data_IF_410235975346
#
_entry.id   IF_410235975346
#
_cell.length_a   1.000
_cell.length_b   1.000
_cell.length_c   1.000
_cell.angle_alpha   90.00
_cell.angle_beta   90.00
_cell.angle_gamma   90.00
#
_symmetry.space_group_name_H-M   'P 1'
#
loop_
_entity.id
_entity.type
_entity.pdbx_description
1 polymer ?
#
# COMPACT_ATOMS: atom_id res chain seq x y z
N UNK A 1 -43.77 -19.76 -13.85
CA UNK A 1 -42.78 -18.13 -12.85
C UNK A 1 -42.84 -17.21 -14.05
N UNK A 2 -43.30 -16.27 -13.70
CA UNK A 2 -43.11 -14.58 -14.06
C UNK A 2 -42.28 -14.05 -13.89
N UNK A 3 -41.51 -13.17 -14.09
CA UNK A 3 -40.21 -12.17 -14.00
C UNK A 3 -41.39 -10.58 -13.90
N UNK A 4 -41.12 -10.34 -12.97
CA UNK A 4 -41.55 -8.83 -12.93
C UNK A 4 -39.88 -7.79 -13.54
N UNK A 5 -40.48 -6.90 -14.02
CA UNK A 5 -39.20 -6.09 -14.19
C UNK A 5 -38.40 -5.59 -13.27
N UNK A 6 -38.48 -5.69 -12.29
CA UNK A 6 -38.15 -5.47 -10.91
C UNK A 6 -37.17 -6.65 -10.29
N UNK A 7 -37.09 -7.70 -11.20
CA UNK A 7 -36.60 -8.59 -10.40
C UNK A 7 -36.75 -9.48 -9.08
N UNK A 8 -38.45 -9.25 -9.57
CA UNK A 8 -39.46 -9.98 -8.43
C UNK A 8 -39.84 -10.83 -9.55
N UNK A 9 -40.11 -12.30 -8.93
CA UNK A 9 -40.87 -13.41 -9.23
C UNK A 9 -41.85 -13.67 -8.90
N UNK A 10 -42.91 -14.65 -9.12
CA UNK A 10 -43.90 -14.78 -8.75
C UNK A 10 -44.03 -16.56 -8.78
N UNK A 11 -44.47 -17.32 -8.59
CA UNK A 11 -44.49 -18.48 -8.35
C UNK A 11 -46.17 -18.96 -7.69
N UNK A 12 -47.28 -18.80 -8.89
CA UNK A 12 -48.34 -19.12 -8.37
C UNK A 12 -48.90 -20.89 -8.27
N UNK A 13 -49.78 -20.73 -7.22
CA UNK A 13 -50.51 -21.92 -7.15
C UNK A 13 -49.84 -22.89 -6.50
N UNK A 14 -49.19 -22.61 -5.60
CA UNK A 14 -48.38 -23.79 -4.73
C UNK A 14 -49.27 -24.00 -3.46
N UNK A 15 -48.84 -25.63 -3.29
CA UNK A 15 -49.89 -25.86 -1.92
C UNK A 15 -49.14 -25.56 -0.96
N UNK A 16 -49.72 -26.37 0.52
CA UNK A 16 -48.66 -25.54 1.76
C UNK A 16 -47.89 -27.01 1.75
N UNK A 17 -46.43 -26.53 2.00
CA UNK A 17 -45.51 -27.54 2.58
C UNK A 17 -44.13 -26.67 2.57
N UNK A 18 -43.02 -27.70 2.35
CA UNK A 18 -41.89 -26.78 2.04
C UNK A 18 -41.24 -26.86 1.11
N UNK A 19 -40.72 -26.11 0.24
CA UNK A 19 -40.00 -25.83 -1.06
C UNK A 19 -38.72 -25.38 -0.62
N UNK A 20 -37.81 -26.03 -1.12
CA UNK A 20 -36.47 -25.58 -2.05
C UNK A 20 -36.26 -24.66 -2.88
N UNK A 21 -35.73 -23.39 -2.48
CA UNK A 21 -35.74 -22.24 -3.90
C UNK A 21 -33.97 -22.05 -3.67
N UNK A 22 -33.98 -22.31 -5.26
CA UNK A 22 -32.53 -21.99 -5.52
C UNK A 22 -32.16 -21.73 -6.92
N UNK A 23 -30.93 -21.20 -7.14
CA UNK A 23 -30.57 -20.68 -8.71
C UNK A 23 -30.42 -21.76 -9.64
N UNK A 24 -31.06 -21.80 -10.38
CA UNK A 24 -30.67 -22.50 -11.54
C UNK A 24 -29.21 -23.19 -11.78
N UNK A 25 -28.46 -24.40 -11.56
CA UNK A 25 -27.06 -24.65 -12.16
C UNK A 25 -27.08 -24.24 -13.77
N UNK A 26 -25.34 -23.63 -13.41
CA UNK A 26 -24.95 -23.08 -14.66
C UNK A 26 -25.85 -21.52 -15.11
N UNK A 27 -26.45 -20.96 -14.63
CA UNK A 27 -27.65 -19.84 -14.72
C UNK A 27 -26.56 -18.46 -13.73
N UNK A 28 -25.22 -18.55 -13.57
CA UNK A 28 -24.60 -17.40 -12.41
C UNK A 28 -23.89 -17.71 -13.77
N UNK A 29 -23.31 -16.14 -14.41
CA UNK A 29 -22.51 -16.35 -15.65
C UNK A 29 -21.60 -14.63 -14.96
N UNK A 30 -22.01 -13.47 -14.32
CA UNK A 30 -21.64 -12.61 -14.43
C UNK A 30 -20.44 -12.71 -12.70
N UNK A 31 -19.67 -11.95 -12.81
CA UNK A 31 -18.65 -11.77 -11.95
C UNK A 31 -19.18 -11.57 -10.36
N UNK A 32 -20.38 -10.85 -10.51
CA UNK A 32 -21.25 -10.16 -9.51
C UNK A 32 -22.62 -11.45 -9.03
N UNK A 33 -22.58 -12.35 -10.26
CA UNK A 33 -23.56 -13.42 -9.61
C UNK A 33 -22.92 -13.88 -8.51
N UNK A 34 -24.36 -14.76 -7.12
CA UNK A 34 -24.08 -15.35 -6.17
C UNK A 34 -25.06 -16.27 -6.23
N UNK A 35 -24.74 -17.65 -5.56
CA UNK A 35 -25.01 -18.66 -5.48
C UNK A 35 -26.73 -18.29 -4.51
N UNK A 36 -27.73 -18.40 -4.85
CA UNK A 36 -28.76 -18.82 -3.47
C UNK A 36 -29.23 -19.91 -3.26
N UNK A 37 -29.45 -20.73 -2.14
CA UNK A 37 -30.58 -21.49 -1.80
C UNK A 37 -31.18 -21.63 -0.47
N UNK A 38 -32.57 -21.35 0.03
CA UNK A 38 -33.30 -21.51 0.80
C UNK A 38 -34.55 -22.32 0.74
N UNK A 39 -34.75 -22.70 2.39
CA UNK A 39 -36.20 -23.90 2.26
C UNK A 39 -36.93 -22.84 3.15
N UNK A 40 -38.06 -22.33 1.73
CA UNK A 40 -39.28 -21.77 2.68
C UNK A 40 -40.43 -22.64 2.99
N UNK A 41 -41.11 -22.46 4.04
CA UNK A 41 -42.59 -23.31 4.16
C UNK A 41 -43.56 -21.88 3.66
N UNK A 42 -44.51 -22.28 2.62
CA UNK A 42 -45.54 -22.12 2.28
C UNK A 42 -46.73 -22.46 2.99
N UNK A 43 -47.79 -21.40 3.49
CA UNK A 43 -49.08 -21.41 4.34
C UNK A 43 -49.36 -20.61 3.76
N UNK A 44 -50.10 -20.57 2.89
CA UNK A 44 -50.71 -19.24 2.26
C UNK A 44 -49.78 -18.33 1.19
N UNK A 45 -49.95 -16.44 1.05
CA UNK A 45 -49.04 -16.02 0.43
C UNK A 45 -47.88 -15.84 1.21
N UNK A 46 -46.65 -16.07 0.61
CA UNK A 46 -45.61 -15.78 1.23
C UNK A 46 -44.28 -15.03 0.50
N UNK A 47 -43.74 -14.17 0.90
CA UNK A 47 -42.76 -13.28 0.46
C UNK A 47 -41.27 -13.74 0.83
N UNK A 48 -40.30 -13.90 -0.51
CA UNK A 48 -39.00 -14.10 0.37
C UNK A 48 -38.20 -13.10 -0.12
N UNK A 49 -37.22 -12.74 0.34
CA UNK A 49 -35.91 -11.76 0.06
C UNK A 49 -34.74 -13.09 -0.21
N UNK A 50 -34.34 -13.39 -0.56
CA UNK A 50 -32.73 -13.72 -0.99
C UNK A 50 -31.78 -13.21 0.08
N UNK A 51 -31.67 -13.05 0.73
CA UNK A 51 -29.90 -12.22 1.25
C UNK A 51 -28.81 -12.84 0.51
N UNK A 52 -28.30 -12.31 -0.22
CA UNK A 52 -27.07 -12.79 -0.98
C UNK A 52 -25.98 -12.09 -0.11
N UNK A 53 -25.27 -13.23 0.13
CA UNK A 53 -24.24 -13.07 1.46
C UNK A 53 -22.52 -13.13 0.51
N UNK A 54 -22.54 -12.39 -0.36
CA UNK A 54 -21.18 -11.96 -0.95
C UNK A 54 -20.16 -11.47 -0.22
N UNK A 55 -19.12 -12.51 -0.22
CA UNK A 55 -17.46 -11.34 0.48
C UNK A 55 -17.04 -10.72 -0.22
N UNK A 56 -17.14 -9.58 0.78
CA UNK A 56 -16.16 -8.32 0.28
C UNK A 56 -14.82 -8.01 0.46
N UNK A 57 -14.10 -7.42 0.17
CA UNK A 57 -12.92 -6.99 0.14
C UNK A 57 -12.46 -5.54 0.18
N UNK A 58 -11.76 -5.04 0.69
CA UNK A 58 -11.49 -3.43 1.05
C UNK A 58 -10.00 -3.74 1.27
N UNK A 59 -8.77 -2.72 0.62
CA UNK A 59 -7.70 -2.33 1.14
C UNK A 59 -7.17 -0.80 1.12
N UNK A 60 -6.20 -0.91 2.13
CA UNK A 60 -5.68 0.25 2.23
C UNK A 60 -3.67 -0.14 2.76
N UNK A 61 -3.19 1.33 2.58
CA UNK A 61 -1.84 1.57 3.05
C UNK A 61 -1.93 2.46 4.09
N UNK A 62 -0.68 2.48 4.45
CA UNK A 62 -1.21 3.45 6.00
C UNK A 62 0.33 4.94 5.97
N UNK A 63 -0.49 5.89 5.95
CA UNK A 63 0.77 7.01 5.79
C UNK A 63 1.15 6.58 6.90
N UNK A 64 2.87 6.85 6.56
CA UNK A 64 3.76 7.36 7.49
C UNK A 64 3.68 8.73 8.56
N UNK A 65 3.28 9.22 7.81
CA UNK A 65 3.51 10.74 8.62
C UNK A 65 2.33 11.01 10.13
N UNK A 66 0.77 10.19 10.01
CA UNK A 66 -0.05 10.22 11.13
C UNK A 66 -0.19 9.02 11.26
N UNK A 67 -0.05 7.87 10.70
CA UNK A 67 -0.24 6.39 10.99
C UNK A 67 -1.53 6.35 10.37
N UNK A 68 -2.68 6.97 9.67
CA UNK A 68 -3.92 6.85 9.53
C UNK A 68 -3.80 5.68 8.47
N UNK A 69 -5.20 5.08 8.13
CA UNK A 69 -5.22 3.95 6.75
C UNK A 69 -5.89 4.76 5.78
N UNK A 70 -5.49 4.87 4.50
CA UNK A 70 -5.74 5.39 3.41
C UNK A 70 -5.77 4.31 2.22
N UNK A 71 -6.45 4.88 0.72
CA UNK A 71 -5.55 4.55 -0.40
C UNK A 71 -4.65 5.10 -0.85
N UNK A 72 -4.07 5.98 -0.40
CA UNK A 72 -2.71 6.51 -0.81
C UNK A 72 -1.38 6.71 0.38
N UNK A 73 -0.30 6.15 0.12
CA UNK A 73 0.69 6.41 1.20
C UNK A 73 2.06 7.31 -0.40
N UNK A 74 2.98 7.97 0.86
CA UNK A 74 3.72 8.24 0.44
C UNK A 74 5.10 7.73 1.33
N UNK A 75 6.14 7.97 0.55
CA UNK A 75 7.44 6.61 1.05
C UNK A 75 8.63 7.05 0.61
N UNK A 76 10.04 6.99 1.64
CA UNK A 76 11.39 7.06 0.91
C UNK A 76 11.46 5.64 0.68
N UNK A 77 12.33 5.88 -0.69
CA UNK A 77 13.09 4.33 -1.13
C UNK A 77 13.98 4.02 0.11
N UNK A 78 13.90 2.83 0.75
CA UNK A 78 14.27 1.72 1.50
C UNK A 78 13.13 1.67 2.71
N UNK A 79 12.43 2.55 2.76
CA UNK A 79 11.12 2.46 3.86
C UNK A 79 10.04 1.14 3.54
N UNK A 80 9.61 0.99 4.93
CA UNK A 80 9.14 -0.11 4.73
C UNK A 80 7.43 0.68 5.28
N UNK A 81 6.33 -0.11 4.28
CA UNK A 81 5.25 0.28 3.89
C UNK A 81 4.55 -0.33 4.59
N UNK A 82 3.71 -0.22 5.14
CA UNK A 82 2.28 -0.87 5.67
C UNK A 82 1.12 -1.35 4.89
N UNK A 83 0.62 -2.26 4.84
CA UNK A 83 -0.67 -2.82 4.23
C UNK A 83 -1.76 -3.70 4.92
N UNK A 84 -2.77 -3.09 4.46
CA UNK A 84 -4.15 -4.35 5.18
C UNK A 84 -5.51 -4.18 4.15
N UNK A 85 -5.82 -5.67 4.63
CA UNK A 85 -6.81 -5.98 3.65
C UNK A 85 -7.98 -6.01 4.28
N UNK A 86 -9.36 -5.51 3.91
CA UNK A 86 -10.63 -6.03 5.25
C UNK A 86 -11.77 -7.23 4.13
N UNK A 87 -11.35 -8.07 4.89
CA UNK A 87 -12.58 -8.85 4.37
C UNK A 87 -13.60 -9.40 4.97
N UNK A 88 -14.80 -9.65 4.72
CA UNK A 88 -16.13 -9.98 5.32
C UNK A 88 -16.18 -11.41 5.58
N UNK A 89 -16.53 -12.10 7.02
CA UNK A 89 -16.81 -13.79 6.42
C UNK A 89 -18.20 -14.03 6.09
N UNK A 90 -18.51 -14.75 4.97
CA UNK A 90 -19.60 -15.03 4.96
C UNK A 90 -20.44 -16.02 5.17
N UNK A 91 -21.76 -15.99 5.34
CA UNK A 91 -22.84 -17.44 5.67
C UNK A 91 -22.17 -18.70 4.85
N UNK A 92 -21.78 -19.59 5.65
CA UNK A 92 -20.90 -20.87 5.17
C UNK A 92 -22.13 -21.79 5.38
N UNK A 93 -23.33 -21.88 5.72
CA UNK A 93 -24.17 -22.43 5.91
C UNK A 93 -24.41 -23.52 4.40
N UNK A 94 -24.42 -24.86 4.85
CA UNK A 94 -24.38 -25.85 4.08
C UNK A 94 -23.22 -25.94 3.03
N UNK A 95 -21.97 -25.18 3.40
CA UNK A 95 -20.60 -25.59 2.75
C UNK A 95 -20.19 -27.10 3.71
N UNK A 96 -19.57 -27.87 2.98
CA UNK A 96 -18.62 -28.51 3.58
C UNK A 96 -16.98 -28.53 3.23
N UNK A 97 -16.82 -27.74 2.57
CA UNK A 97 -15.30 -26.84 1.94
C UNK A 97 -16.03 -25.93 1.45
N UNK A 98 -15.09 -24.26 1.98
CA UNK A 98 -15.38 -23.07 1.15
C UNK A 98 -13.85 -22.79 1.21
N UNK A 99 -13.53 -21.99 -0.21
CA UNK A 99 -12.08 -21.98 -0.21
C UNK A 99 -12.27 -20.31 -0.15
N UNK A 100 -11.50 -19.69 0.56
CA UNK A 100 -11.45 -18.11 1.12
C UNK A 100 -9.96 -17.64 0.85
N UNK A 101 -9.70 -17.16 0.15
CA UNK A 101 -8.52 -17.06 -0.88
C UNK A 101 -7.70 -15.32 -0.77
N UNK A 102 -7.26 -14.60 -0.05
CA UNK A 102 -6.71 -13.23 -0.16
C UNK A 102 -5.68 -13.51 -1.42
N UNK A 103 -5.60 -12.73 -2.57
CA UNK A 103 -4.67 -12.57 -3.43
C UNK A 103 -4.28 -11.28 -3.12
N UNK A 104 -2.78 -11.13 -3.48
CA UNK A 104 -1.98 -9.96 -3.13
C UNK A 104 -0.91 -10.04 -4.21
N UNK A 105 -0.80 -8.52 -4.81
CA UNK A 105 0.33 -8.28 -6.21
C UNK A 105 0.88 -7.01 -5.67
N UNK A 106 2.08 -7.09 -5.56
CA UNK A 106 2.82 -5.58 -5.96
C UNK A 106 3.57 -5.33 -6.79
N UNK A 107 3.75 -4.30 -7.39
CA UNK A 107 4.29 -3.60 -8.76
C UNK A 107 5.68 -3.71 -7.78
N UNK A 108 6.70 -3.61 -9.42
CA UNK A 108 7.54 -3.80 -9.14
C UNK A 108 9.03 -2.79 -8.43
N UNK A 109 8.26 -1.64 -8.03
CA UNK A 109 8.66 -0.25 -6.78
C UNK A 109 8.86 -0.97 -5.32
N UNK A 110 8.00 -1.74 -5.52
CA UNK A 110 7.74 -2.73 -3.98
C UNK A 110 8.25 -3.78 -4.19
N UNK A 111 8.87 -4.31 -2.63
CA UNK A 111 9.35 -5.74 -2.59
C UNK A 111 8.47 -6.10 -1.37
N UNK A 112 7.89 -7.61 -1.54
CA UNK A 112 6.93 -8.01 -0.60
C UNK A 112 7.76 -8.71 0.60
N UNK A 113 7.64 -8.12 1.72
CA UNK A 113 8.15 -9.11 3.07
C UNK A 113 7.70 -10.49 3.08
N UNK A 114 6.33 -10.12 2.61
CA UNK A 114 5.41 -12.06 2.91
C UNK A 114 6.27 -13.03 2.28
N UNK A 115 6.58 -13.69 3.10
CA UNK A 115 7.28 -14.99 2.77
C UNK A 115 6.27 -16.85 3.03
N UNK A 116 6.13 -16.31 4.59
CA UNK A 116 5.49 -16.90 5.12
C UNK A 116 4.30 -16.81 5.99
N UNK A 117 3.53 -17.70 6.62
CA UNK A 117 2.57 -17.18 7.65
C UNK A 117 2.79 -16.16 8.96
N UNK A 118 4.04 -16.56 8.94
CA UNK A 118 4.63 -15.59 10.34
C UNK A 118 4.62 -14.41 10.02
N UNK A 119 4.93 -13.73 8.46
CA UNK A 119 4.44 -12.37 8.19
C UNK A 119 3.74 -11.77 8.08
N UNK A 120 2.48 -12.18 8.72
CA UNK A 120 0.95 -11.90 8.12
C UNK A 120 0.59 -11.94 9.06
N UNK A 121 -0.04 -11.31 9.75
CA UNK A 121 -1.05 -10.96 10.95
C UNK A 121 -2.55 -10.73 10.80
N UNK A 122 -3.61 -11.41 11.11
CA UNK A 122 -4.81 -11.26 10.75
C UNK A 122 -5.59 -11.17 12.22
N UNK A 123 -6.10 -10.20 12.42
CA UNK A 123 -6.90 -10.22 13.34
C UNK A 123 -8.84 -9.81 12.87
N UNK A 124 -9.29 -10.18 13.90
CA UNK A 124 -10.79 -10.37 13.35
C UNK A 124 -11.01 -9.15 14.67
N UNK A 125 -12.28 -8.72 13.59
CA UNK A 125 -12.82 -7.26 14.00
C UNK A 125 -11.63 -6.42 14.45
N UNK A 126 -10.57 -6.37 13.82
CA UNK A 126 -9.65 -5.19 14.50
C UNK A 126 -8.95 -5.58 15.20
N UNK A 127 -9.45 -6.60 16.67
CA UNK A 127 -9.40 -6.59 18.27
C UNK A 127 -8.14 -7.80 18.23
N UNK A 128 -8.77 -8.85 17.75
CA UNK A 128 -8.41 -10.54 18.38
C UNK A 128 -7.64 -11.14 17.49
N UNK A 129 -6.21 -11.89 17.37
CA UNK A 129 -5.19 -12.49 16.64
C UNK A 129 -6.12 -13.16 16.05
N UNK A 130 -6.41 -14.00 14.61
CA UNK A 130 -6.61 -15.18 14.73
C UNK A 130 -5.00 -15.66 14.63
N UNK A 131 -4.88 -17.19 15.37
CA UNK A 131 -3.64 -18.46 15.13
C UNK A 131 -3.99 -18.79 13.57
N UNK A 132 -2.00 -18.75 13.78
CA UNK A 132 -1.84 -18.86 12.37
C UNK A 132 -2.19 -20.29 11.94
N UNK A 133 -2.46 -21.25 13.01
CA UNK A 133 -3.09 -22.40 12.48
C UNK A 133 -4.46 -22.91 11.51
N UNK A 134 -5.04 -21.43 11.53
CA UNK A 134 -6.58 -20.86 10.48
C UNK A 134 -6.17 -20.53 9.49
N UNK A 135 -4.98 -20.99 8.91
CA UNK A 135 -4.46 -19.71 7.46
C UNK A 135 -3.38 -20.18 7.17
N UNK A 136 -2.66 -20.87 5.72
CA UNK A 136 -1.84 -20.84 4.99
C UNK A 136 -1.62 -19.41 3.87
N UNK A 137 -0.17 -19.53 3.99
CA UNK A 137 0.47 -17.96 2.76
C UNK A 137 1.04 -19.26 1.53
N UNK A 138 0.96 -18.90 0.69
CA UNK A 138 2.10 -19.02 -0.45
C UNK A 138 2.68 -17.82 -1.16
N UNK A 139 3.51 -17.72 -0.83
CA UNK A 139 4.32 -16.31 -1.61
C UNK A 139 4.97 -16.77 -2.79
N UNK A 140 4.97 -16.04 -3.87
CA UNK A 140 5.92 -15.91 -5.05
C UNK A 140 6.10 -14.91 -5.61
N UNK A 141 7.72 -14.19 -5.46
CA UNK A 141 8.29 -13.03 -5.50
C UNK A 141 7.47 -11.65 -4.98
N UNK A 142 6.75 -10.52 -5.78
CA UNK A 142 6.14 -9.46 -5.09
C UNK A 142 4.48 -9.92 -4.98
N UNK A 143 4.24 -10.97 -5.29
CA UNK A 143 3.06 -12.16 -5.09
C UNK A 143 2.50 -12.94 -3.91
N UNK A 144 1.32 -12.86 -3.32
CA UNK A 144 1.01 -13.95 -2.38
C UNK A 144 -0.41 -14.43 -2.45
N UNK A 145 -0.34 -15.03 -1.73
CA UNK A 145 -2.35 -15.70 -1.22
C UNK A 145 -2.16 -16.32 0.07
N UNK A 146 -2.98 -15.74 0.41
CA UNK A 146 -3.26 -16.37 2.23
C UNK A 146 -5.18 -16.93 2.30
N UNK A 147 -5.03 -18.15 1.86
CA UNK A 147 -6.02 -19.29 2.24
C UNK A 147 -6.13 -19.17 3.66
N UNK A 148 -7.57 -18.62 4.33
CA UNK A 148 -7.73 -19.00 5.64
C UNK A 148 -9.22 -20.08 5.39
N UNK A 149 -8.87 -20.89 6.54
CA UNK A 149 -9.84 -21.93 6.53
C UNK A 149 -11.24 -21.37 8.07
N UNK A 150 -11.82 -21.15 6.88
CA UNK A 150 -13.09 -20.22 7.55
C UNK A 150 -14.07 -20.81 8.17
N UNK A 151 -14.43 -22.23 7.94
CA UNK A 151 -15.20 -23.23 8.78
C UNK A 151 -14.20 -23.79 9.51
N UNK A 152 -13.32 -24.26 9.72
CA UNK A 152 -12.27 -24.95 10.84
C UNK A 152 -12.47 -23.56 11.64
N UNK A 153 -12.13 -22.61 11.66
CA UNK A 153 -12.05 -21.30 12.22
C UNK A 153 -13.83 -20.93 12.79
N UNK A 154 -14.39 -21.10 12.40
CA UNK A 154 -15.94 -21.24 13.00
C UNK A 154 -16.34 -21.98 13.36
N UNK A 155 -15.98 -23.36 13.35
CA UNK A 155 -16.33 -24.20 14.09
C UNK A 155 -15.51 -24.58 15.55
N UNK A 156 -14.47 -23.82 15.65
CA UNK A 156 -13.49 -23.59 16.82
C UNK A 156 -14.07 -22.71 17.57
N UNK A 157 -14.96 -21.74 16.77
CA UNK A 157 -15.51 -20.40 17.81
C UNK A 157 -14.67 -19.51 17.61
N UNK A 158 -13.70 -19.10 16.61
CA UNK A 158 -12.65 -17.41 15.94
C UNK A 158 -13.02 -17.08 15.69
N UNK A 159 -14.32 -17.32 14.44
CA UNK A 159 -14.63 -16.86 13.82
C UNK A 159 -16.26 -17.15 13.60
N UNK A 160 -17.19 -16.05 13.35
CA UNK A 160 -18.73 -15.88 12.98
C UNK A 160 -18.93 -15.53 11.68
N UNK A 161 -19.95 -15.41 10.89
CA UNK A 161 -20.61 -14.82 10.11
C UNK A 161 -20.47 -13.01 10.42
N UNK A 162 -20.34 -12.30 9.28
CA UNK A 162 -20.40 -11.09 9.59
C UNK A 162 -18.74 -10.48 10.14
N UNK A 163 -17.75 -11.31 10.94
CA UNK A 163 -16.77 -11.10 11.67
C UNK A 163 -15.97 -9.88 10.06
N UNK A 164 -15.45 -9.53 10.53
CA UNK A 164 -14.10 -8.38 9.26
C UNK A 164 -13.08 -9.26 9.56
N UNK A 165 -12.11 -9.37 8.83
CA UNK A 165 -10.74 -10.12 8.96
C UNK A 165 -9.95 -8.87 8.97
N UNK A 166 -9.17 -8.52 9.64
CA UNK A 166 -8.30 -7.46 9.38
C UNK A 166 -6.76 -8.38 8.67
N UNK A 167 -6.42 -8.37 7.48
CA UNK A 167 -4.72 -9.16 7.35
C UNK A 167 -4.09 -7.64 7.59
N UNK A 168 -3.01 -7.50 8.13
CA UNK A 168 -1.32 -6.78 8.05
C UNK A 168 -0.54 -7.25 7.64
N UNK A 169 0.41 -7.20 6.47
CA UNK A 169 1.36 -7.58 6.00
C UNK A 169 2.58 -5.66 5.41
N UNK A 170 3.48 -6.21 5.38
CA UNK A 170 4.37 -4.83 4.45
C UNK A 170 5.43 -5.06 3.44
N UNK A 171 5.66 -4.15 3.09
CA UNK A 171 6.74 -4.22 1.60
C UNK A 171 7.58 -2.88 1.62
N UNK A 172 8.75 -3.16 1.20
CA UNK A 172 9.51 -1.98 0.90
C UNK A 172 9.45 -1.64 -0.09
N UNK A 173 9.57 0.12 -0.19
CA UNK A 173 9.78 1.04 -1.08
C UNK A 173 11.46 0.50 -1.81
N UNK A 174 11.72 0.10 -3.21
CA UNK A 174 12.85 -0.16 -3.58
C UNK A 174 13.11 0.66 -4.12
N UNK A 175 14.43 0.63 -4.98
CA UNK A 175 15.45 0.88 -6.14
C UNK A 175 14.50 1.49 -7.34
N UNK A 176 13.53 0.23 -7.49
CA UNK A 176 12.85 0.29 -8.76
C UNK A 176 11.90 1.43 -8.86
N UNK A 177 11.36 1.76 -7.78
CA UNK A 177 10.15 2.77 -7.91
C UNK A 177 10.46 3.96 -8.39
N UNK A 178 9.49 4.62 -9.06
CA UNK A 178 8.80 5.25 -10.00
C UNK A 178 8.68 6.49 -9.18
N UNK A 179 9.14 7.78 -9.33
CA UNK A 179 8.81 8.84 -8.66
C UNK A 179 7.81 9.14 -9.79
N UNK A 180 6.88 10.39 -9.10
CA UNK A 180 5.56 11.17 -8.88
C UNK A 180 5.50 11.13 -10.47
N UNK A 181 6.61 11.82 -11.49
CA UNK A 181 6.16 12.11 -12.97
C UNK A 181 6.71 10.80 -13.61
N UNK A 182 7.13 9.88 -13.52
CA UNK A 182 7.33 8.82 -14.12
C UNK A 182 6.15 7.54 -13.94
N UNK A 183 4.82 7.70 -12.79
CA UNK A 183 4.76 7.29 -12.29
C UNK A 183 4.57 6.82 -10.58
N UNK A 184 3.80 6.10 -10.02
CA UNK A 184 3.60 5.13 -8.44
C UNK A 184 3.87 3.97 -8.94
N UNK A 185 3.72 3.59 -7.41
CA UNK A 185 3.65 2.04 -7.15
C UNK A 185 2.55 2.06 -6.82
N UNK A 186 1.87 0.46 -7.28
CA UNK A 186 0.41 0.07 -6.95
C UNK A 186 0.81 -1.49 -6.27
N UNK A 187 -0.73 -1.62 -5.20
CA UNK A 187 -0.40 -2.55 -4.60
C UNK A 187 -1.86 -3.53 -4.51
N UNK A 188 -2.23 -4.32 -5.20
CA UNK A 188 -3.42 -4.79 -5.85
C UNK A 188 -3.65 -6.51 -4.78
N UNK A 189 -4.76 -6.20 -4.52
CA UNK A 189 -5.83 -7.41 -3.96
C UNK A 189 -7.12 -7.80 -4.21
N UNK A 190 -7.46 -8.66 -4.20
CA UNK A 190 -9.18 -9.51 -4.75
C UNK A 190 -8.88 -10.34 -3.45
N UNK A 191 -9.97 -10.78 -3.03
CA UNK A 191 -10.56 -12.16 -2.52
C UNK A 191 -11.57 -13.36 -3.56
N UNK A 192 -10.86 -14.77 -3.80
CA UNK A 192 -11.44 -15.59 -4.20
C UNK A 192 -11.96 -16.26 -3.03
N UNK A 193 -13.40 -17.05 -3.58
CA UNK A 193 -14.25 -17.29 -2.53
C UNK A 193 -15.25 -18.50 -3.34
N UNK A 194 -15.54 -19.59 -2.59
CA UNK A 194 -16.44 -20.63 -2.78
C UNK A 194 -17.99 -20.03 -3.10
N UNK A 195 -18.47 -20.40 -4.09
CA UNK A 195 -19.81 -19.54 -4.62
C UNK A 195 -21.18 -20.49 -4.45
N UNK A 196 -21.00 -21.51 -4.51
CA UNK A 196 -22.00 -22.65 -4.52
C UNK A 196 -21.76 -23.99 -3.90
N UNK A 197 -22.55 -23.99 -2.70
CA UNK A 197 -21.98 -25.04 -1.35
C UNK A 197 -21.86 -26.86 -2.50
N UNK A 198 -22.82 -27.04 -3.51
CA UNK A 198 -22.91 -28.01 -4.39
C UNK A 198 -21.76 -28.47 -5.16
N UNK A 199 -20.91 -27.49 -5.53
CA UNK A 199 -20.14 -27.26 -6.93
C UNK A 199 -18.73 -26.87 -6.10
N UNK A 200 -17.75 -27.59 -5.84
CA UNK A 200 -16.62 -27.62 -5.43
C UNK A 200 -15.61 -26.04 -6.27
N UNK A 201 -15.68 -26.13 -7.44
CA UNK A 201 -15.34 -25.57 -8.56
C UNK A 201 -16.02 -24.78 -8.85
N UNK A 202 -17.24 -23.97 -8.42
CA UNK A 202 -17.83 -23.11 -8.55
C UNK A 202 -17.42 -21.84 -7.68
N UNK A 203 -16.31 -20.86 -8.30
CA UNK A 203 -15.53 -19.90 -7.30
C UNK A 203 -16.35 -18.35 -7.54
N UNK A 204 -16.49 -17.22 -6.96
CA UNK A 204 -16.61 -15.71 -6.83
C UNK A 204 -15.44 -15.24 -7.07
N UNK A 205 -15.24 -14.06 -7.60
CA UNK A 205 -13.96 -13.26 -6.74
C UNK A 205 -14.55 -11.62 -6.54
N UNK A 206 -13.92 -11.29 -5.76
CA UNK A 206 -14.19 -9.38 -5.36
C UNK A 206 -13.98 -8.72 -6.57
N UNK A 207 -14.41 -7.71 -6.76
CA UNK A 207 -13.56 -6.80 -7.44
C UNK A 207 -12.30 -6.45 -7.28
N UNK A 208 -11.20 -6.44 -8.06
CA UNK A 208 -9.57 -5.78 -7.28
C UNK A 208 -9.81 -4.45 -6.96
N UNK A 209 -9.18 -4.36 -5.67
CA UNK A 209 -8.54 -3.02 -5.02
C UNK A 209 -7.49 -2.63 -4.52
N UNK A 210 -6.75 -1.71 -5.63
CA UNK A 210 -5.82 -0.77 -5.08
C UNK A 210 -5.51 0.07 -3.87
N UNK A 211 -4.31 0.13 -3.84
CA UNK A 211 -3.58 1.29 -2.89
C UNK A 211 -2.79 1.79 -3.82
N UNK A 212 -1.63 2.90 -3.30
CA UNK A 212 -1.12 3.56 -4.66
C UNK A 212 0.13 4.27 -3.50
N UNK A 213 1.47 3.97 -3.57
CA UNK A 213 2.11 4.65 -3.26
C UNK A 213 3.30 5.68 -3.84
N UNK A 214 3.81 6.69 -3.08
CA UNK A 214 4.30 7.66 -4.13
C UNK A 214 5.64 7.90 -3.94
N UNK A 215 6.71 8.36 -4.44
CA UNK A 215 7.70 9.12 -4.04
C UNK A 215 8.07 10.27 -4.53
N UNK A 216 9.13 10.99 -4.28
CA UNK A 216 9.45 12.31 -4.90
C UNK A 216 10.77 12.53 -5.54
N UNK A 217 11.37 13.06 -5.72
CA UNK A 217 12.38 14.26 -6.54
C UNK A 217 12.54 15.70 -6.31
N UNK A 218 14.14 16.11 -6.14
CA UNK A 218 14.65 17.28 -5.40
C UNK A 218 15.73 17.25 -6.72
N UNK A 219 15.77 18.41 -7.04
CA UNK A 219 16.74 19.10 -8.06
C UNK A 219 17.39 20.36 -7.17
N UNK A 220 18.68 20.17 -7.01
CA UNK A 220 19.41 21.24 -6.68
C UNK A 220 20.14 22.03 -7.49
N UNK A 221 19.68 23.77 -7.57
CA UNK A 221 20.80 24.27 -8.78
C UNK A 221 21.60 25.25 -7.98
N UNK A 222 22.69 25.44 -7.65
CA UNK A 222 23.52 25.99 -7.11
C UNK A 222 24.10 26.97 -8.13
N UNK A 223 23.68 28.66 -7.54
CA UNK A 223 24.00 29.60 -8.54
C UNK A 223 24.77 30.98 -7.73
N UNK A 224 25.51 31.83 -8.44
CA UNK A 224 26.01 32.90 -8.04
C UNK A 224 24.81 33.74 -7.91
N UNK A 225 25.05 35.45 -7.28
CA UNK A 225 24.37 36.06 -7.54
C UNK A 225 23.45 36.72 -8.88
N UNK A 226 24.44 36.62 -9.98
CA UNK A 226 23.74 36.82 -11.20
C UNK A 226 23.43 35.45 -11.39
N UNK A 227 22.70 34.85 -11.06
CA UNK A 227 22.13 33.83 -11.31
C UNK A 227 23.08 32.51 -13.00
N UNK A 228 24.33 32.21 -12.50
CA UNK A 228 25.33 31.68 -12.93
C UNK A 228 25.15 30.85 -12.66
N UNK A 229 25.12 29.53 -12.85
CA UNK A 229 25.41 28.12 -12.14
C UNK A 229 27.11 27.95 -11.75
N UNK A 230 27.25 27.37 -10.37
CA UNK A 230 28.43 27.23 -9.84
C UNK A 230 28.04 25.84 -10.01
N UNK A 231 29.79 25.04 -10.31
CA UNK A 231 30.14 23.82 -10.03
C UNK A 231 30.79 23.87 -8.77
N UNK A 232 31.68 22.26 -8.70
CA UNK A 232 32.32 22.04 -7.24
C UNK A 232 32.10 22.16 -5.84
N UNK A 233 30.97 22.48 -5.51
CA UNK A 233 30.27 22.29 -4.60
C UNK A 233 29.94 20.83 -3.98
N UNK A 234 29.81 20.76 -3.19
CA UNK A 234 29.32 19.54 -2.51
C UNK A 234 27.93 19.72 -1.52
N UNK A 235 26.72 18.61 -1.41
CA UNK A 235 26.26 18.74 -1.08
C UNK A 235 25.57 17.23 0.00
N UNK A 236 25.40 17.64 1.38
CA UNK A 236 24.86 16.43 2.05
C UNK A 236 23.55 16.94 2.65
N UNK A 237 22.44 15.44 2.66
CA UNK A 237 21.26 15.58 2.90
C UNK A 237 21.47 15.09 4.14
N UNK A 238 20.14 15.25 4.88
CA UNK A 238 19.70 14.67 6.48
C UNK A 238 18.81 14.95 6.39
N UNK A 239 17.57 14.50 6.93
CA UNK A 239 16.36 14.47 8.08
C UNK A 239 16.46 15.39 9.17
N UNK A 240 17.89 15.42 9.84
CA UNK A 240 17.67 16.41 10.82
C UNK A 240 18.83 17.82 10.48
N UNK A 241 18.07 18.66 11.40
CA UNK A 241 18.67 20.02 10.86
C UNK A 241 19.53 20.48 12.18
N UNK A 242 19.68 19.76 13.19
CA UNK A 242 20.76 20.47 14.04
C UNK A 242 22.34 19.52 13.68
N UNK A 243 22.40 19.39 12.78
CA UNK A 243 23.98 18.69 12.17
C UNK A 243 25.03 19.85 11.70
N UNK A 244 26.40 19.67 12.41
CA UNK A 244 26.95 20.66 11.85
C UNK A 244 27.98 19.89 10.65
N UNK A 245 28.63 20.88 9.87
CA UNK A 245 29.50 20.19 9.12
C UNK A 245 31.16 20.35 9.44
N UNK A 246 31.20 20.67 10.59
CA UNK A 246 32.44 20.82 11.51
C UNK A 246 32.57 19.18 11.79
N UNK A 247 31.20 18.61 12.54
CA UNK A 247 31.23 17.32 12.94
C UNK A 247 31.50 16.06 12.36
N UNK A 248 30.93 16.63 11.16
CA UNK A 248 30.75 15.38 10.12
C UNK A 248 32.34 14.64 9.42
N UNK A 249 33.41 16.00 9.74
CA UNK A 249 34.48 15.76 9.53
C UNK A 249 34.90 15.36 8.27
N UNK A 250 34.42 15.89 7.20
CA UNK A 250 34.87 16.48 5.75
C UNK A 250 36.46 16.59 5.05
N UNK A 251 36.60 15.84 4.58
CA UNK A 251 38.07 15.63 3.74
C UNK A 251 38.42 17.10 3.10
N UNK A 252 39.37 17.24 2.36
CA UNK A 252 39.36 18.10 0.94
C UNK A 252 38.08 17.88 0.22
N UNK A 253 37.84 16.86 -0.34
CA UNK A 253 37.36 16.67 -1.16
C UNK A 253 35.56 16.76 -0.85
N UNK A 254 35.47 17.12 0.56
CA UNK A 254 33.98 17.57 0.62
C UNK A 254 32.91 16.11 1.24
N UNK A 255 33.85 15.22 1.27
CA UNK A 255 33.37 14.10 1.87
C UNK A 255 32.96 13.96 3.32
N UNK A 256 32.55 13.67 3.75
CA UNK A 256 32.46 13.23 5.04
C UNK A 256 32.90 12.08 5.99
N UNK A 257 33.43 12.10 6.75
CA UNK A 257 33.94 11.00 7.51
C UNK A 257 33.18 10.11 8.59
N UNK A 258 31.90 11.34 8.96
CA UNK A 258 31.03 10.82 9.56
C UNK A 258 29.83 10.94 9.46
N UNK A 259 28.95 10.04 9.01
CA UNK A 259 28.04 9.96 8.10
C UNK A 259 26.70 10.08 8.57
N UNK A 260 26.88 9.48 10.58
CA UNK A 260 25.67 9.49 11.06
C UNK A 260 24.12 10.50 10.98
N UNK A 261 23.12 10.29 10.77
CA UNK A 261 22.05 11.44 10.53
C UNK A 261 21.61 11.84 9.04
N UNK A 262 23.02 11.28 7.98
CA UNK A 262 22.84 11.89 6.96
C UNK A 262 22.27 10.65 5.83
N UNK A 263 21.30 11.00 4.85
CA UNK A 263 20.45 10.33 3.82
C UNK A 263 21.98 9.73 3.21
N UNK A 264 22.18 8.29 2.63
CA UNK A 264 22.91 7.83 2.19
C UNK A 264 22.54 7.54 0.82
N UNK A 265 23.39 7.69 -0.50
CA UNK A 265 22.44 7.71 -1.79
C UNK A 265 23.22 6.95 -2.49
N UNK A 266 23.26 6.47 -3.88
CA UNK A 266 23.73 5.96 -4.93
C UNK A 266 22.97 6.91 -6.29
N UNK A 267 24.46 6.79 -6.77
CA UNK A 267 25.00 7.42 -8.28
C UNK A 267 24.19 6.54 -9.35
N UNK A 268 23.23 6.89 -9.80
CA UNK A 268 22.42 6.63 -10.94
C UNK A 268 22.80 6.87 -12.34
N UNK A 269 23.70 7.91 -12.60
CA UNK A 269 24.05 8.36 -13.54
C UNK A 269 24.49 9.88 -13.45
N UNK A 270 25.25 10.79 -14.14
CA UNK A 270 25.81 11.65 -14.07
C UNK A 270 25.03 12.58 -13.57
N UNK A 271 24.46 13.05 -12.44
CA UNK A 271 23.66 14.07 -11.58
C UNK A 271 22.65 13.58 -11.69
N UNK A 272 22.41 12.12 -11.25
CA UNK A 272 21.03 11.54 -10.73
C UNK A 272 22.10 10.48 -9.80
N UNK A 273 20.97 10.94 -8.53
CA UNK A 273 21.00 10.01 -7.36
C UNK A 273 19.80 9.62 -7.21
N UNK A 274 19.55 8.32 -6.44
CA UNK A 274 18.26 7.90 -5.56
C UNK A 274 18.81 7.73 -4.20
N UNK A 275 17.97 7.89 -3.37
CA UNK A 275 17.93 7.27 -1.71
C UNK A 275 18.68 6.04 -2.07
N UNK A 276 19.51 5.84 -0.93
CA UNK A 276 19.90 3.68 -0.56
C UNK A 276 19.33 3.72 0.01
N UNK A 277 19.11 1.99 -0.25
CA UNK A 277 18.17 0.96 0.40
C UNK A 277 19.61 -0.29 0.75
N UNK A 278 18.50 -0.58 1.86
CA UNK A 278 19.28 -1.55 2.33
C UNK A 278 20.28 -3.14 1.24
N UNK A 279 21.02 -3.19 1.17
CA UNK A 279 21.75 -3.81 0.90
C UNK A 279 22.47 -3.26 -0.61
N UNK A 280 22.50 -2.09 -0.76
CA UNK A 280 22.85 -1.16 -1.78
C UNK A 280 24.42 -1.35 -1.19
N UNK A 281 25.16 -1.04 -2.96
CA UNK A 281 26.67 -0.91 -2.73
C UNK A 281 27.18 0.32 -3.52
N UNK A 282 28.45 1.06 -2.73
CA UNK A 282 28.45 2.08 -3.36
C UNK A 282 27.95 3.20 -2.76
N UNK A 283 27.28 3.12 -1.49
CA UNK A 283 26.50 4.42 -1.00
C UNK A 283 27.62 5.06 -0.63
N UNK A 284 26.83 6.42 -1.74
CA UNK A 284 27.66 7.94 -1.22
C UNK A 284 26.68 8.79 0.15
N UNK A 285 27.54 9.84 0.65
CA UNK A 285 26.49 10.68 1.46
C UNK A 285 26.84 12.32 0.73
N UNK A 286 27.11 12.45 -0.39
CA UNK A 286 27.29 13.77 -1.42
C UNK A 286 27.10 13.71 -2.32
N UNK A 287 26.34 15.05 -2.71
CA UNK A 287 25.84 14.89 -4.88
C UNK A 287 26.38 15.80 -4.85
N UNK A 288 27.21 16.42 -5.97
CA UNK A 288 28.03 17.43 -6.62
C UNK A 288 26.95 18.16 -7.32
N UNK A 289 27.54 19.58 -6.83
CA UNK A 289 26.98 20.53 -7.73
C UNK A 289 27.12 20.65 -9.23
N UNK A 290 25.70 21.55 -10.02
CA UNK A 290 25.68 20.85 -10.89
C UNK A 290 24.68 20.38 -11.71
N UNK A 291 23.58 20.87 -11.27
CA UNK A 291 21.91 20.67 -10.90
C UNK A 291 21.77 18.66 -10.89
N UNK A 292 21.78 18.76 -9.37
CA UNK A 292 21.76 17.23 -9.41
C UNK A 292 20.43 17.24 -8.88
N UNK A 293 19.49 15.63 -9.10
CA UNK A 293 18.71 15.11 -8.71
C UNK A 293 18.70 14.02 -7.74
N UNK A 294 17.99 14.02 -7.15
CA UNK A 294 17.87 13.36 -5.58
C UNK A 294 16.44 12.68 -6.01
N UNK A 295 16.24 11.54 -6.32
CA UNK A 295 15.29 10.40 -6.63
C UNK A 295 14.71 9.74 -5.04
N UNK A 296 13.52 9.40 -4.93
CA UNK A 296 13.19 8.50 -3.86
C UNK A 296 13.21 9.00 -2.36
N UNK A 297 12.62 10.04 -2.32
CA UNK A 297 12.22 11.05 -1.25
C UNK A 297 10.88 11.22 -0.93
N UNK A 298 10.42 11.60 0.39
CA UNK A 298 9.11 11.41 0.40
C UNK A 298 8.37 13.07 1.04
N UNK A 299 7.50 13.12 1.25
CA UNK A 299 6.72 14.54 1.17
C UNK A 299 6.64 14.72 2.59
N UNK A 300 5.79 16.01 2.86
CA UNK A 300 5.92 16.16 4.32
C UNK A 300 6.88 16.07 5.58
N UNK A 301 7.92 15.92 5.14
CA UNK A 301 9.55 15.36 5.49
C UNK A 301 10.16 16.90 5.34
N UNK A 302 10.69 17.48 7.14
CA UNK A 302 11.68 18.34 6.83
C UNK A 302 13.16 17.42 6.61
N UNK A 303 13.62 18.35 5.48
CA UNK A 303 14.49 17.53 4.92
C UNK A 303 16.17 19.13 4.75
N UNK A 304 17.21 18.71 5.19
CA UNK A 304 18.72 19.81 5.27
C UNK A 304 19.67 19.50 4.65
N UNK A 305 19.81 20.51 3.53
CA UNK A 305 20.83 20.25 2.42
C UNK A 305 21.71 20.80 3.37
N UNK A 306 23.20 20.60 3.48
CA UNK A 306 24.30 20.76 3.84
C UNK A 306 25.35 20.91 2.75
N UNK A 307 25.83 21.96 2.48
CA UNK A 307 26.96 22.31 2.19
C UNK A 307 27.93 21.99 2.37
N UNK A 308 29.08 20.81 2.03
CA UNK A 308 30.11 20.09 2.88
C UNK A 308 31.71 20.49 1.95
N UNK A 309 31.31 20.95 0.67
CA UNK A 309 32.07 21.48 0.06
C UNK A 309 32.07 22.71 -1.07
N UNK A 310 32.46 23.92 -0.78
CA UNK A 310 32.42 25.57 -1.41
C UNK A 310 32.72 25.40 -2.70
N UNK A 311 32.08 26.17 -3.82
CA UNK A 311 33.03 25.90 -5.17
C UNK A 311 33.71 26.81 -4.76
N UNK A 312 34.96 27.12 -5.50
CA UNK A 312 36.21 27.99 -5.55
C UNK A 312 35.90 29.32 -5.52
N UNK A 313 36.35 29.79 -4.84
CA UNK A 313 36.52 31.68 -4.54
C UNK A 313 34.94 31.98 -3.36
N UNK A 314 34.43 30.66 -3.40
CA UNK A 314 33.01 30.88 -2.08
C UNK A 314 33.49 30.44 -0.92
N UNK A 315 32.86 31.05 0.32
CA UNK A 315 32.38 30.47 1.49
C UNK A 315 32.07 29.72 1.65
N UNK A 316 32.02 28.40 2.72
CA UNK A 316 30.84 27.52 2.85
C UNK A 316 29.78 27.95 3.76
N UNK A 317 28.83 27.41 2.95
CA UNK A 317 26.84 28.20 3.62
C UNK A 317 27.12 27.92 5.74
N UNK A 318 26.82 29.08 6.35
CA UNK A 318 27.01 28.78 7.85
C UNK A 318 26.08 27.94 8.48
N UNK A 319 24.83 27.92 7.57
CA UNK A 319 23.24 27.06 7.38
C UNK A 319 22.83 26.11 6.71
N UNK A 320 22.53 24.78 6.75
CA UNK A 320 21.71 24.34 5.68
C UNK A 320 20.55 24.74 5.65
N UNK A 321 20.54 24.46 3.96
CA UNK A 321 18.74 24.75 3.00
C UNK A 321 17.68 24.08 3.23
N UNK A 322 17.08 24.36 4.17
CA UNK A 322 16.08 23.73 4.72
C UNK A 322 15.08 23.36 3.69
N UNK A 323 13.97 22.27 3.17
CA UNK A 323 13.37 22.46 2.54
C UNK A 323 12.20 21.21 2.60
N UNK A 324 10.88 21.23 2.49
CA UNK A 324 10.06 20.66 2.77
C UNK A 324 9.20 20.23 1.34
N UNK A 325 8.95 18.74 0.24
CA UNK A 325 8.38 18.52 -0.09
C UNK A 325 6.57 18.37 0.01
N UNK A 326 5.75 19.09 -0.53
CA UNK A 326 4.28 18.77 -0.24
C UNK A 326 3.77 18.42 -1.52
N UNK A 327 2.88 17.35 -1.57
CA UNK A 327 2.13 16.82 -2.32
C UNK A 327 0.65 16.66 -1.85
N UNK A 328 -0.16 16.95 -3.16
CA UNK A 328 -1.34 16.17 -2.80
C UNK A 328 -2.23 15.45 -3.86
N UNK A 329 -3.21 14.57 -3.71
CA UNK A 329 -3.42 13.48 -4.36
C UNK A 329 -5.17 13.50 -4.69
N UNK A 330 -5.30 12.75 -5.52
CA UNK A 330 -6.80 12.79 -5.96
C UNK A 330 -7.84 11.98 -4.86
N UNK A 331 -9.02 12.13 -4.62
CA UNK A 331 -9.63 10.68 -3.55
C UNK A 331 -9.13 9.75 -3.49
N UNK A 332 -9.01 9.01 -5.07
CA UNK A 332 -8.91 7.83 -5.05
C UNK A 332 -7.33 7.37 -5.17
N UNK A 333 -6.22 7.92 -4.71
CA UNK A 333 -5.22 8.01 -4.73
C UNK A 333 -4.25 7.76 -6.10
N UNK A 334 -5.04 7.69 -7.27
CA UNK A 334 -4.56 7.58 -8.59
C UNK A 334 -3.66 8.14 -8.99
N UNK A 335 -3.69 9.43 -9.10
CA UNK A 335 -3.31 10.83 -9.51
C UNK A 335 -2.87 11.57 -8.25
N UNK A 336 -1.09 12.13 -8.46
CA UNK A 336 -1.60 13.40 -7.68
C UNK A 336 -1.84 14.81 -8.13
N UNK A 337 -2.30 15.46 -7.52
CA UNK A 337 -2.91 16.99 -8.18
C UNK A 337 -1.80 17.99 -8.35
N UNK A 338 -1.11 18.44 -7.07
CA UNK A 338 0.31 19.06 -6.68
C UNK A 338 1.39 18.42 -6.27
N UNK A 339 2.48 18.87 -6.81
CA UNK A 339 3.90 18.57 -6.09
C UNK A 339 4.63 19.90 -5.89
N UNK A 340 5.09 20.68 -4.82
CA UNK A 340 5.59 21.35 -4.50
C UNK A 340 6.64 21.50 -3.88
N UNK A 341 7.75 22.55 -4.07
CA UNK A 341 8.95 22.20 -2.76
C UNK A 341 9.10 23.78 -2.32
N UNK A 342 8.69 23.43 -1.02
CA UNK A 342 8.73 24.57 -0.13
C UNK A 342 10.66 24.51 0.21
N UNK A 343 10.73 26.08 0.08
CA UNK A 343 12.55 26.20 0.58
C UNK A 343 12.81 27.58 1.71
N UNK A 344 13.29 27.13 2.90
CA UNK A 344 13.71 28.47 4.00
C UNK A 344 12.36 28.40 4.51
N UNK A 345 11.47 27.44 4.77
CA UNK A 345 10.34 27.74 5.66
C UNK A 345 10.17 27.56 7.08
N UNK A 346 11.27 27.20 7.69
CA UNK A 346 11.64 26.43 9.09
C UNK A 346 11.94 27.56 10.32
N UNK A 347 12.79 28.55 9.40
CA UNK A 347 13.59 29.41 10.31
C UNK A 347 12.58 30.47 10.95
N UNK A 348 11.31 30.46 10.68
CA UNK A 348 10.27 31.41 11.51
C UNK A 348 10.10 31.28 12.91
N UNK A 349 10.64 30.49 13.87
CA UNK A 349 10.12 29.79 15.12
C UNK A 349 11.17 30.61 15.92
N UNK A 350 12.33 31.56 15.68
CA UNK A 350 12.98 31.82 16.58
C UNK A 350 12.47 33.49 16.84
N UNK A 351 11.56 33.86 17.54
CA UNK A 351 10.73 34.72 18.17
C UNK A 351 10.85 34.61 19.97
#
# INVERSE_FOLDING_TARGET
MSTAGDGTYTIANLDSGYYLVKDKDNTLTNADDFYTAYLMKVVGNVTAAPKGDKPTLNKQIKHNENGEWGVVGDNQIGDTVEFRTITKVPNTSGYTKYDYIIHDTMSAGLTSNVKTSADITIKVNDATVLPAEYYTVTANGNSFSVQVDILKAIQDGKLAHDNELYTYYTGVLNADAKVYDEGKQDNVAYLEYSNNPNVDTDKGKTPEKKVYDWTFKMGINKVNENGGQLTGAKFALSKNGTLKVADMNCNDEGIPAVTTGLIGMVKISDGEYRVAEDGDTNVVYVVDAGNPVIKGLDDAIDYYLYETKAPAGYNLMSEPVHFVISASYAADGSNYTSVTVTVGAAAASDT
#
